data_IF_408842921888
#
_entry.id   IF_408842921888
#
_cell.length_a   1.000
_cell.length_b   1.000
_cell.length_c   1.000
_cell.angle_alpha   90.00
_cell.angle_beta   90.00
_cell.angle_gamma   90.00
#
_symmetry.space_group_name_H-M   'P 1'
#
loop_
_entity.id
_entity.type
_entity.pdbx_description
1 polymer ?
#
# COMPACT_ATOMS: atom_id res chain seq x y z
N UNK A 1 18.74 -11.04 35.33
CA UNK A 1 18.84 -9.74 35.08
C UNK A 1 19.39 -9.12 36.91
N UNK A 2 20.48 -9.00 37.45
CA UNK A 2 20.70 -8.43 38.76
C UNK A 2 20.47 -7.31 37.91
N UNK A 3 20.03 -6.45 39.52
CA UNK A 3 19.67 -5.19 39.82
C UNK A 3 20.30 -4.54 40.87
N UNK A 4 21.08 -3.29 41.10
CA UNK A 4 22.31 -3.56 42.31
C UNK A 4 21.52 -1.72 42.55
N UNK A 5 21.30 -1.28 43.75
CA UNK A 5 21.16 -0.21 44.13
C UNK A 5 22.16 0.86 44.22
N UNK A 6 21.83 1.91 43.66
CA UNK A 6 23.31 3.17 43.59
C UNK A 6 22.86 4.29 44.29
N UNK A 7 23.88 4.92 45.27
CA UNK A 7 23.32 5.69 46.68
C UNK A 7 23.21 7.16 45.72
N UNK A 8 24.32 7.74 44.82
CA UNK A 8 24.34 8.80 44.31
C UNK A 8 23.07 9.23 43.33
N UNK A 9 22.65 8.57 43.06
CA UNK A 9 20.90 8.98 42.61
C UNK A 9 20.11 8.49 42.83
N UNK A 10 20.15 8.12 43.91
CA UNK A 10 18.74 6.99 44.75
C UNK A 10 18.19 5.81 43.95
N UNK A 11 18.78 4.83 43.02
CA UNK A 11 18.29 4.34 41.63
C UNK A 11 18.41 3.21 41.55
N UNK A 12 18.06 2.48 41.50
CA UNK A 12 18.62 1.03 40.75
C UNK A 12 18.80 0.62 39.45
N UNK A 13 20.22 0.34 39.57
CA UNK A 13 20.06 0.00 37.75
C UNK A 13 20.58 -1.60 37.44
N UNK A 14 20.07 -2.11 36.22
CA UNK A 14 20.91 -3.17 35.90
C UNK A 14 22.63 -3.03 35.66
N UNK A 15 22.96 -4.55 36.10
CA UNK A 15 24.26 -4.56 35.90
C UNK A 15 24.52 -5.12 34.46
N UNK A 16 25.69 -4.81 33.80
CA UNK A 16 26.25 -4.48 32.56
C UNK A 16 25.54 -3.67 31.77
N UNK A 17 24.69 -2.55 32.08
CA UNK A 17 24.74 -1.25 31.29
C UNK A 17 25.35 -0.33 31.66
N UNK A 18 25.44 0.51 30.78
CA UNK A 18 25.57 1.71 31.34
C UNK A 18 25.20 2.42 32.33
N UNK A 19 23.91 2.49 32.78
CA UNK A 19 23.02 2.91 33.85
C UNK A 19 23.90 4.31 34.08
N UNK A 20 24.29 4.76 35.18
CA UNK A 20 24.65 6.18 35.65
C UNK A 20 25.90 6.54 35.04
N UNK A 21 26.77 5.95 34.37
CA UNK A 21 27.64 5.56 34.40
C UNK A 21 28.84 6.64 32.75
N UNK A 22 29.78 7.07 33.02
CA UNK A 22 30.26 8.14 31.64
C UNK A 22 30.07 6.60 30.25
N UNK A 23 30.15 7.38 28.94
CA UNK A 23 30.80 6.26 28.18
C UNK A 23 31.56 5.90 27.86
N UNK A 24 31.59 4.58 27.89
CA UNK A 24 32.62 3.05 27.89
C UNK A 24 33.08 2.54 28.96
N UNK A 25 32.12 2.96 30.11
CA UNK A 25 32.02 2.17 31.81
C UNK A 25 30.62 1.46 31.99
N UNK A 26 30.41 0.61 32.04
CA UNK A 26 29.57 -0.38 32.75
C UNK A 26 29.08 -0.31 34.13
N UNK A 27 28.12 -0.43 34.28
CA UNK A 27 27.41 -0.22 36.06
C UNK A 27 28.03 -1.80 36.40
N UNK A 28 29.30 -2.24 37.45
CA UNK A 28 28.63 -3.55 37.63
C UNK A 28 28.90 -3.57 38.81
N UNK A 29 29.11 -5.21 39.68
CA UNK A 29 29.01 -5.13 40.81
C UNK A 29 30.33 -5.71 41.75
N UNK A 30 31.58 -5.20 41.80
CA UNK A 30 32.40 -5.74 42.38
C UNK A 30 32.27 -6.60 43.65
N UNK A 31 31.96 -7.93 43.43
CA UNK A 31 31.68 -8.88 44.82
C UNK A 31 33.00 -8.63 46.02
N UNK A 32 34.25 -8.62 45.27
CA UNK A 32 35.48 -8.92 46.23
C UNK A 32 35.10 -7.09 47.25
N UNK A 33 34.47 -6.09 47.10
CA UNK A 33 34.30 -5.22 47.79
C UNK A 33 32.88 -4.38 48.24
N UNK A 34 32.21 -5.52 47.46
CA UNK A 34 30.08 -5.56 48.16
C UNK A 34 30.31 -4.48 47.79
N UNK A 35 30.48 -3.46 46.35
CA UNK A 35 30.02 -2.46 46.16
C UNK A 35 30.22 -2.17 44.62
N UNK A 36 29.51 -1.46 44.33
CA UNK A 36 28.71 -1.09 43.18
C UNK A 36 29.87 -0.25 42.33
N UNK A 37 30.19 -0.60 41.24
CA UNK A 37 31.33 0.61 40.69
C UNK A 37 30.71 0.79 39.18
N UNK A 38 31.50 1.98 38.50
CA UNK A 38 31.94 1.89 36.83
C UNK A 38 33.03 1.84 36.36
N UNK A 39 32.90 0.86 35.65
CA UNK A 39 33.74 -0.01 35.65
C UNK A 39 34.21 -0.69 33.95
N UNK A 40 34.80 -0.56 33.48
CA UNK A 40 36.04 -1.21 32.40
C UNK A 40 36.92 -1.95 32.28
N UNK A 41 37.13 -3.25 31.73
CA UNK A 41 38.53 -4.31 32.24
C UNK A 41 38.11 -4.68 31.18
N UNK A 42 39.58 -5.58 30.64
CA UNK A 42 39.69 -6.61 29.35
C UNK A 42 38.97 -7.59 29.64
N UNK A 43 38.91 -8.44 31.20
CA UNK A 43 38.38 -9.31 31.77
C UNK A 43 36.82 -9.45 31.36
N UNK A 44 36.53 -8.37 30.93
CA UNK A 44 35.01 -8.55 30.91
C UNK A 44 34.76 -8.65 29.38
N UNK A 45 34.83 -9.91 28.79
CA UNK A 45 35.47 -10.40 27.34
C UNK A 45 33.87 -10.06 27.20
N UNK A 46 33.02 -10.00 27.54
CA UNK A 46 31.29 -10.49 26.43
C UNK A 46 31.06 -8.81 26.66
N UNK A 47 31.75 -7.52 27.01
CA UNK A 47 31.74 -6.29 26.96
C UNK A 47 32.65 -5.37 26.50
N UNK A 48 33.90 -5.79 26.51
CA UNK A 48 35.07 -5.05 26.31
C UNK A 48 35.29 -5.13 24.84
N UNK A 49 35.08 -4.64 24.16
CA UNK A 49 35.93 -3.91 22.93
C UNK A 49 37.27 -3.23 22.57
N UNK A 50 38.13 -4.48 21.78
CA UNK A 50 39.35 -4.50 21.81
C UNK A 50 39.93 -3.09 21.29
N UNK A 51 39.15 -2.15 20.52
CA UNK A 51 39.77 -1.54 19.65
C UNK A 51 39.68 -0.38 19.89
N UNK A 52 38.71 0.04 20.70
CA UNK A 52 38.39 1.15 21.46
C UNK A 52 38.34 1.14 22.83
N UNK A 53 38.88 0.05 23.71
CA UNK A 53 39.13 0.05 24.91
C UNK A 53 37.98 0.49 25.59
N UNK A 54 36.61 0.11 25.42
CA UNK A 54 35.86 0.42 26.08
C UNK A 54 34.53 -0.89 26.31
N UNK A 55 33.49 -0.35 26.87
CA UNK A 55 32.68 -1.50 27.47
C UNK A 55 31.49 -1.06 26.96
N UNK A 56 30.84 -1.96 26.31
CA UNK A 56 29.21 -1.93 25.82
C UNK A 56 28.06 -2.87 26.26
N UNK A 57 27.29 -2.87 26.79
CA UNK A 57 25.96 -3.20 26.99
C UNK A 57 25.90 -4.49 25.91
N UNK A 58 25.65 -5.59 26.38
CA UNK A 58 25.48 -6.50 24.94
C UNK A 58 23.86 -6.21 24.54
N UNK A 59 23.97 -6.36 23.28
CA UNK A 59 22.55 -6.21 21.90
C UNK A 59 22.33 -4.84 21.71
N UNK A 60 23.11 -3.53 22.75
CA UNK A 60 22.93 -2.44 22.15
C UNK A 60 23.98 -2.27 20.96
N UNK A 61 24.13 -0.95 20.34
CA UNK A 61 24.63 -0.35 19.38
C UNK A 61 25.79 -0.23 19.37
N UNK A 62 26.47 0.33 20.82
CA UNK A 62 27.60 0.13 21.40
C UNK A 62 28.88 1.09 19.80
N UNK A 63 30.14 0.61 19.80
CA UNK A 63 30.95 1.49 18.75
C UNK A 63 30.15 0.96 17.25
N UNK A 64 29.54 0.10 17.07
CA UNK A 64 29.11 -0.76 16.06
C UNK A 64 28.40 0.32 15.06
N UNK A 65 28.85 0.32 13.89
CA UNK A 65 27.71 0.87 12.78
C UNK A 65 26.31 1.11 12.74
N UNK A 66 25.17 1.76 12.34
CA UNK A 66 23.85 2.03 11.93
C UNK A 66 23.23 0.51 11.73
N UNK A 67 22.49 -0.08 12.58
CA UNK A 67 21.47 -1.09 12.60
C UNK A 67 22.25 -2.66 12.87
N UNK A 68 23.60 -2.10 13.07
CA UNK A 68 24.43 -3.20 13.85
C UNK A 68 24.31 -3.21 15.50
N UNK A 69 24.09 -4.41 15.98
CA UNK A 69 24.38 -4.72 17.30
C UNK A 69 25.49 -5.25 17.98
N UNK A 70 26.10 -5.11 18.91
CA UNK A 70 27.24 -5.22 20.03
C UNK A 70 26.98 -6.73 20.50
N UNK A 71 27.53 -7.73 19.85
CA UNK A 71 27.49 -9.13 20.59
C UNK A 71 28.38 -9.49 20.73
N UNK A 72 28.56 -10.68 21.81
CA UNK A 72 29.82 -11.57 22.26
C UNK A 72 29.29 -13.01 21.49
N UNK A 73 30.30 -13.19 20.76
CA UNK A 73 30.58 -14.47 19.91
C UNK A 73 31.53 -15.67 20.58
N UNK A 74 30.40 -16.63 21.17
CA UNK A 74 31.29 -17.51 22.13
C UNK A 74 31.84 -18.92 21.48
N UNK A 75 31.78 -18.63 20.02
CA UNK A 75 32.64 -19.56 19.32
C UNK A 75 34.15 -19.09 18.88
N UNK A 76 34.23 -17.75 19.08
CA UNK A 76 35.76 -16.53 19.01
C UNK A 76 36.25 -16.00 19.98
N UNK A 77 34.70 -16.32 20.88
CA UNK A 77 35.57 -15.72 22.37
C UNK A 77 35.32 -14.29 22.36
N UNK A 78 34.87 -13.39 21.46
CA UNK A 78 35.35 -11.88 21.05
C UNK A 78 33.79 -11.40 20.61
N UNK A 79 33.94 -10.00 21.04
CA UNK A 79 33.42 -9.22 20.74
C UNK A 79 32.60 -8.58 19.48
N UNK A 80 31.69 -9.07 18.35
CA UNK A 80 31.36 -8.36 17.18
C UNK A 80 30.52 -7.44 17.53
N UNK A 81 29.95 -6.89 15.88
CA UNK A 81 28.96 -6.22 15.46
C UNK A 81 28.68 -7.24 14.24
N UNK A 82 27.21 -7.35 14.46
CA UNK A 82 25.85 -8.15 13.93
C UNK A 82 25.08 -7.59 13.42
N UNK A 83 24.45 -7.36 12.49
CA UNK A 83 22.99 -6.43 12.19
C UNK A 83 21.93 -7.20 12.96
N UNK A 84 21.06 -6.31 12.84
CA UNK A 84 19.61 -6.35 13.98
C UNK A 84 18.80 -7.77 13.09
N UNK A 85 17.81 -8.54 13.77
CA UNK A 85 17.38 -9.92 12.70
C UNK A 85 16.78 -9.10 11.59
N UNK A 86 16.92 -9.46 10.95
CA UNK A 86 15.81 -9.25 9.40
C UNK A 86 17.13 -7.87 8.79
N UNK A 87 17.81 -6.83 9.11
CA UNK A 87 18.89 -6.40 8.64
C UNK A 87 19.79 -6.94 7.37
N UNK A 88 19.77 -5.84 6.11
CA UNK A 88 20.31 -5.92 4.95
C UNK A 88 22.01 -5.31 4.71
N UNK A 89 22.94 -5.77 5.18
CA UNK A 89 24.60 -5.35 5.36
C UNK A 89 24.38 -4.52 4.23
N UNK A 90 25.21 -3.46 4.31
CA UNK A 90 25.33 -2.67 2.83
C UNK A 90 27.10 -2.66 3.51
N UNK A 91 27.46 -4.07 2.00
CA UNK A 91 29.14 -3.87 2.06
C UNK A 91 30.17 -2.67 2.02
N UNK A 92 29.71 -1.89 1.61
CA UNK A 92 30.58 -0.53 1.52
C UNK A 92 30.57 -0.02 2.86
N UNK A 93 29.75 0.49 3.53
CA UNK A 93 29.88 0.33 4.98
C UNK A 93 29.53 0.01 6.06
N UNK A 94 29.42 -0.91 5.81
CA UNK A 94 28.84 -2.22 7.34
C UNK A 94 27.32 -1.91 7.91
N UNK A 95 27.00 -0.75 7.50
CA UNK A 95 25.67 -0.79 8.49
C UNK A 95 24.57 -1.51 7.38
N UNK A 96 23.87 -1.37 8.52
CA UNK A 96 22.28 -2.37 8.08
C UNK A 96 21.69 -1.45 8.45
N UNK A 97 20.59 -2.07 7.19
CA UNK A 97 19.16 -1.28 6.92
C UNK A 97 18.31 -2.44 6.92
N UNK A 98 16.78 -2.30 7.41
CA UNK A 98 15.83 -3.06 7.29
C UNK A 98 15.45 -3.02 5.35
N UNK A 99 15.00 -4.29 4.71
CA UNK A 99 15.28 -4.11 3.62
C UNK A 99 13.60 -3.81 3.39
N UNK A 100 13.48 -3.03 2.43
CA UNK A 100 12.40 -2.34 1.34
C UNK A 100 11.91 -0.67 2.32
N UNK A 101 12.86 -0.46 3.26
CA UNK A 101 13.27 0.80 3.72
C UNK A 101 14.17 1.84 2.77
N UNK A 102 14.02 3.18 2.90
CA UNK A 102 14.90 4.23 1.85
C UNK A 102 16.71 3.57 2.53
N UNK A 103 16.90 3.54 4.33
CA UNK A 103 18.26 2.98 4.32
C UNK A 103 19.20 4.71 3.82
N UNK A 104 20.23 4.31 3.60
CA UNK A 104 21.25 5.06 2.92
C UNK A 104 21.26 5.19 1.28
N UNK A 105 19.95 4.81 0.72
CA UNK A 105 19.76 4.80 -0.66
C UNK A 105 19.07 6.20 -0.81
N UNK A 106 19.01 6.55 -2.32
CA UNK A 106 18.61 7.63 -2.82
C UNK A 106 17.26 8.23 -2.32
N UNK A 107 16.10 9.11 -2.78
CA UNK A 107 15.48 9.67 -2.46
C UNK A 107 14.82 8.80 -3.65
N UNK A 108 13.32 8.10 -2.96
CA UNK A 108 12.57 7.16 -3.90
C UNK A 108 13.57 5.75 -4.18
N UNK A 109 14.33 5.56 -3.62
CA UNK A 109 15.08 3.76 -3.56
C UNK A 109 14.64 3.43 -2.32
N UNK A 110 15.17 1.93 -2.44
CA UNK A 110 15.10 1.26 -1.01
C UNK A 110 16.25 -0.29 -0.77
N UNK A 111 16.19 -0.39 0.21
CA UNK A 111 17.04 -1.60 0.24
C UNK A 111 16.85 -2.58 0.20
N UNK A 112 17.35 -3.58 -1.11
CA UNK A 112 16.46 -5.26 -1.17
C UNK A 112 17.65 -5.89 -1.16
N UNK A 113 17.26 -7.16 -0.92
CA UNK A 113 18.04 -8.44 -0.63
C UNK A 113 19.19 -8.36 -2.07
N UNK A 114 20.53 -8.69 -1.81
CA UNK A 114 21.40 -8.82 -3.03
C UNK A 114 21.30 -10.76 -3.37
N UNK A 115 21.23 -10.64 -4.76
CA UNK A 115 20.55 -11.85 -5.26
C UNK A 115 21.74 -12.66 -5.23
N UNK A 116 22.93 -12.51 -5.09
CA UNK A 116 23.94 -13.52 -4.45
C UNK A 116 24.09 -13.65 -2.60
N UNK A 117 23.86 -12.67 -2.12
CA UNK A 117 24.17 -12.81 -0.97
C UNK A 117 22.33 -12.13 -0.39
N UNK A 118 21.75 -12.72 0.07
CA UNK A 118 20.40 -12.21 0.47
C UNK A 118 20.37 -11.60 1.70
N UNK A 119 21.65 -11.32 2.47
CA UNK A 119 22.12 -10.31 4.01
C UNK A 119 22.63 -9.25 3.47
N UNK A 120 22.83 -9.44 2.43
CA UNK A 120 23.68 -8.08 2.07
C UNK A 120 22.75 -7.14 1.36
N UNK A 121 22.51 -5.96 1.49
CA UNK A 121 21.54 -5.18 0.48
C UNK A 121 22.42 -3.87 -0.54
N UNK A 122 21.79 -4.06 -1.45
CA UNK A 122 21.56 -2.57 -2.33
C UNK A 122 20.52 -2.22 -2.58
N UNK A 123 20.66 -0.74 -2.98
CA UNK A 123 19.60 0.31 -3.78
C UNK A 123 19.30 -0.41 -5.09
N UNK A 124 17.92 -0.56 -4.83
CA UNK A 124 17.20 -0.38 -5.96
C UNK A 124 15.94 0.64 -5.95
N UNK A 125 15.34 1.00 -6.97
CA UNK A 125 14.06 1.89 -6.95
C UNK A 125 12.87 1.22 -7.03
N UNK A 126 12.07 1.87 -5.82
CA UNK A 126 11.10 1.84 -5.62
C UNK A 126 9.68 1.47 -6.88
N UNK A 127 9.28 0.50 -7.43
CA UNK A 127 8.22 0.90 -8.42
C UNK A 127 6.79 1.24 -7.50
N UNK A 128 6.64 1.41 -6.99
CA UNK A 128 5.42 1.60 -6.24
C UNK A 128 4.69 3.13 -6.08
N UNK A 129 3.95 3.30 -6.62
CA UNK A 129 3.23 4.93 -6.17
C UNK A 129 2.71 5.07 -4.82
N UNK A 130 2.72 6.46 -4.90
CA UNK A 130 1.78 7.02 -3.48
C UNK A 130 1.15 6.23 -2.99
N UNK A 131 1.06 5.85 -1.60
CA UNK A 131 -0.33 4.79 -1.09
C UNK A 131 -0.15 3.27 -1.42
N UNK A 132 0.57 2.73 -2.36
CA UNK A 132 0.94 1.78 -2.35
C UNK A 132 2.04 1.25 -1.43
N UNK A 133 2.12 -0.32 -1.21
CA UNK A 133 3.63 -1.23 -0.59
C UNK A 133 3.73 -2.29 -1.79
N UNK A 134 4.75 -2.53 -1.70
CA UNK A 134 5.82 -3.78 -2.44
C UNK A 134 5.30 -4.87 -1.87
N UNK A 135 5.19 -6.30 -2.30
CA UNK A 135 4.79 -7.24 -1.41
C UNK A 135 6.30 -8.22 -2.26
N UNK A 136 6.91 -8.93 -1.67
CA UNK A 136 8.03 -9.61 -1.96
C UNK A 136 7.67 -11.05 -2.53
N UNK A 137 6.87 -11.25 -2.09
CA UNK A 137 6.45 -12.48 -1.95
C UNK A 137 5.66 -12.79 -3.79
N UNK A 138 5.21 -11.33 -4.66
CA UNK A 138 4.58 -11.79 -5.83
C UNK A 138 5.10 -10.63 -6.55
N UNK A 139 6.04 -9.78 -6.22
CA UNK A 139 7.07 -8.86 -6.89
C UNK A 139 6.11 -7.48 -7.25
N UNK A 140 5.16 -7.16 -6.74
CA UNK A 140 3.76 -6.58 -7.11
C UNK A 140 3.71 -5.52 -6.36
N UNK A 141 2.85 -4.06 -6.21
CA UNK A 141 2.72 -3.28 -5.51
C UNK A 141 1.31 -3.32 -5.17
N UNK A 142 0.47 -3.34 -4.12
CA UNK A 142 -0.56 -3.33 -3.96
C UNK A 142 -1.12 -2.14 -2.83
N UNK A 143 -2.01 -1.87 -3.46
CA UNK A 143 -3.22 -0.44 -2.66
C UNK A 143 -3.36 -0.55 -0.86
N UNK A 144 -2.96 0.33 -0.23
CA UNK A 144 -3.51 0.01 1.51
C UNK A 144 -4.61 0.48 1.63
N UNK A 145 -5.05 -0.73 2.56
CA UNK A 145 -6.87 -0.64 2.53
C UNK A 145 -7.38 -1.46 1.44
N UNK A 146 -6.97 -2.10 0.27
CA UNK A 146 -7.14 -3.13 -0.12
C UNK A 146 -7.01 -4.41 -0.23
N UNK A 147 -7.53 -5.70 -0.78
CA UNK A 147 -7.09 -6.74 -0.21
C UNK A 147 -6.21 -7.28 -0.69
N UNK A 148 -6.05 -6.93 -1.45
CA UNK A 148 -4.32 -7.27 -2.44
C UNK A 148 -4.22 -8.69 -2.51
N UNK A 149 -3.06 -9.44 -2.03
CA UNK A 149 -2.48 -10.47 -1.63
C UNK A 149 -3.23 -11.26 -0.12
N UNK A 150 -3.49 -10.21 0.34
CA UNK A 150 -4.13 -10.62 1.78
C UNK A 150 -5.49 -11.71 2.07
N UNK A 151 -5.17 -12.64 3.16
CA UNK A 151 -6.18 -13.36 3.45
C UNK A 151 -7.48 -12.66 3.38
N UNK A 152 -8.76 -13.30 3.52
CA UNK A 152 -10.17 -13.06 3.48
C UNK A 152 -9.89 -11.88 5.11
N UNK A 153 -10.76 -10.90 5.20
CA UNK A 153 -10.74 -10.15 6.46
C UNK A 153 -9.34 -9.53 6.58
N UNK A 154 -8.41 -9.41 5.90
CA UNK A 154 -7.14 -8.54 6.09
C UNK A 154 -7.05 -7.88 4.79
N UNK A 155 -6.79 -6.59 5.11
CA UNK A 155 -5.99 -5.66 3.78
C UNK A 155 -4.73 -5.59 3.81
N UNK A 156 -4.18 -4.69 2.94
CA UNK A 156 -2.87 -4.41 2.87
C UNK A 156 -2.50 -3.11 3.54
N UNK A 157 -1.74 -3.24 4.74
CA UNK A 157 -0.95 -2.30 5.51
C UNK A 157 0.40 -1.89 5.83
N UNK A 158 0.63 -1.13 6.41
CA UNK A 158 2.03 -0.68 6.95
C UNK A 158 2.58 -1.88 7.87
N UNK A 159 3.50 -2.47 7.73
CA UNK A 159 4.41 -3.35 8.34
C UNK A 159 4.63 -2.44 9.86
N UNK A 160 4.62 -3.14 10.82
CA UNK A 160 5.12 -2.31 12.76
C UNK A 160 6.15 -1.85 12.53
N UNK A 161 6.91 -0.75 11.75
CA UNK A 161 8.16 -0.49 11.95
C UNK A 161 8.25 0.91 12.30
N UNK A 162 9.24 1.70 13.08
CA UNK A 162 9.46 2.67 13.78
C UNK A 162 9.77 3.75 12.63
N UNK A 163 9.84 3.46 11.47
CA UNK A 163 10.26 4.45 10.60
C UNK A 163 9.50 4.43 8.99
N UNK A 164 9.56 4.60 8.07
CA UNK A 164 9.29 4.48 6.71
C UNK A 164 9.37 2.53 5.95
N UNK A 165 8.47 2.01 5.79
CA UNK A 165 8.58 1.09 4.95
C UNK A 165 8.25 1.12 3.99
N UNK A 166 8.84 0.13 2.89
CA UNK A 166 7.91 0.56 1.80
C UNK A 166 7.39 -1.35 1.07
N UNK A 167 7.54 -2.31 2.13
CA UNK A 167 6.71 -3.56 2.76
C UNK A 167 5.31 -2.97 2.71
N UNK A 168 4.78 -4.28 2.03
CA UNK A 168 3.52 -4.51 2.26
C UNK A 168 3.25 -5.60 3.34
N UNK A 169 2.58 -5.43 4.36
CA UNK A 169 2.11 -6.21 5.35
C UNK A 169 0.19 -6.65 4.77
N UNK A 170 0.07 -7.97 5.23
CA UNK A 170 -1.45 -8.23 5.42
C UNK A 170 -1.60 -8.00 7.13
N UNK A 171 -2.99 -7.47 7.51
CA UNK A 171 -3.41 -7.22 8.64
C UNK A 171 -4.94 -6.72 8.97
N UNK A 172 -5.36 -7.19 10.05
CA UNK A 172 -6.58 -6.34 10.27
C UNK A 172 -6.65 -5.77 11.42
N UNK A 173 -6.83 -4.48 12.39
CA UNK A 173 -6.87 -4.11 13.54
C UNK A 173 -8.07 -3.35 13.75
N UNK A 174 -8.20 -2.79 14.75
CA UNK A 174 -9.25 -1.53 14.55
C UNK A 174 -8.33 -0.07 14.37
N UNK A 175 -7.36 -0.13 14.04
CA UNK A 175 -6.22 1.34 14.13
C UNK A 175 -6.88 1.39 12.25
N UNK A 176 -7.00 0.18 12.01
CA UNK A 176 -7.68 0.46 10.24
C UNK A 176 -8.97 1.00 10.25
N UNK A 177 -9.32 2.18 10.90
CA UNK A 177 -10.56 2.27 11.10
C UNK A 177 -11.37 2.88 9.86
N UNK A 178 -11.31 2.86 8.86
CA UNK A 178 -11.67 3.12 7.98
C UNK A 178 -12.33 1.69 7.56
N UNK A 179 -11.75 0.62 7.69
CA UNK A 179 -11.78 -0.67 7.27
C UNK A 179 -12.39 -1.89 8.42
N UNK A 180 -12.19 -1.54 9.53
CA UNK A 180 -12.67 -2.42 10.49
C UNK A 180 -13.90 -2.31 11.03
N UNK A 181 -14.21 -3.49 10.86
CA UNK A 181 -16.08 -3.82 10.57
C UNK A 181 -15.52 -4.66 12.72
N UNK A 182 -16.55 -4.11 13.37
CA UNK A 182 -16.43 -4.32 14.99
C UNK A 182 -17.10 -5.74 15.31
N UNK A 183 -18.22 -6.54 14.47
CA UNK A 183 -19.09 -7.14 14.40
C UNK A 183 -17.98 -8.89 14.23
N UNK A 184 -17.28 -8.65 13.73
CA UNK A 184 -16.50 -9.79 13.18
C UNK A 184 -15.54 -9.76 13.32
N UNK A 185 -14.50 -8.42 13.34
CA UNK A 185 -13.08 -8.48 14.09
C UNK A 185 -12.11 -8.17 12.82
N UNK A 186 -12.73 -8.04 11.59
CA UNK A 186 -12.50 -8.25 10.16
C UNK A 186 -12.06 -7.03 9.47
N UNK A 187 -11.75 -6.81 8.42
CA UNK A 187 -11.09 -5.48 7.53
C UNK A 187 -11.67 -5.76 6.22
N UNK A 188 -12.77 -4.78 5.49
CA UNK A 188 -13.06 -5.00 4.42
C UNK A 188 -12.48 -3.81 3.52
N UNK A 189 -12.64 -4.13 2.30
CA UNK A 189 -12.06 -2.94 1.00
C UNK A 189 -13.61 -1.73 0.99
N UNK A 190 -13.08 -0.66 0.99
CA UNK A 190 -14.09 0.10 0.89
C UNK A 190 -14.88 0.05 0.02
N UNK A 191 -16.45 0.47 -0.73
CA UNK A 191 -16.85 0.35 -1.62
C UNK A 191 -16.96 -1.05 -2.18
N UNK A 192 -16.80 -2.01 -1.45
CA UNK A 192 -17.14 -3.65 -1.90
C UNK A 192 -17.95 -3.87 -0.97
N UNK A 193 -18.75 -5.28 -1.52
CA UNK A 193 -19.57 -5.76 -0.15
C UNK A 193 -19.62 -6.22 1.15
N UNK A 194 -18.43 -6.53 1.58
CA UNK A 194 -17.37 -6.82 2.69
C UNK A 194 -18.63 -7.66 3.28
N UNK A 195 -18.81 -7.12 4.66
CA UNK A 195 -19.84 -8.11 5.67
C UNK A 195 -21.31 -7.76 5.00
N UNK A 196 -21.79 -6.81 4.34
CA UNK A 196 -23.21 -6.07 4.17
C UNK A 196 -24.13 -7.10 3.29
N UNK A 197 -25.15 -7.04 3.43
CA UNK A 197 -26.29 -7.95 2.89
C UNK A 197 -26.15 -7.40 0.95
N UNK A 198 -26.83 -8.01 0.30
CA UNK A 198 -26.97 -7.69 -0.81
C UNK A 198 -26.99 -6.50 -1.59
N UNK A 199 -26.43 -5.77 -2.41
CA UNK A 199 -26.91 -4.43 -3.15
C UNK A 199 -26.48 -3.35 -1.95
N UNK A 200 -25.54 -4.01 -0.65
CA UNK A 200 -25.00 -2.39 0.26
C UNK A 200 -23.42 -2.90 -0.09
N UNK A 201 -23.00 -1.37 -0.01
CA UNK A 201 -21.25 -1.80 -0.65
C UNK A 201 -20.85 -1.21 1.26
N UNK A 202 -20.17 -1.47 2.01
CA UNK A 202 -19.31 -1.54 2.62
C UNK A 202 -18.58 0.19 2.76
N UNK A 203 -19.20 1.19 3.64
CA UNK A 203 -18.26 2.28 3.73
C UNK A 203 -17.93 2.79 4.79
N UNK A 204 -17.13 3.82 4.84
CA UNK A 204 -16.67 4.67 6.22
C UNK A 204 -17.44 6.07 6.35
N UNK A 205 -18.32 6.15 7.28
CA UNK A 205 -19.33 7.43 7.11
C UNK A 205 -18.47 7.71 8.38
N UNK A 206 -17.48 9.38 8.00
CA UNK A 206 -16.84 10.33 8.60
C UNK A 206 -17.18 10.97 9.51
N UNK A 207 -18.84 11.31 9.72
CA UNK A 207 -19.91 12.40 10.49
C UNK A 207 -19.85 10.74 12.09
N UNK A 208 -19.88 10.13 12.09
CA UNK A 208 -20.22 8.95 12.82
C UNK A 208 -18.61 8.28 13.37
N UNK A 209 -17.94 8.36 12.78
CA UNK A 209 -16.50 7.65 12.98
C UNK A 209 -16.24 5.99 12.70
N UNK A 210 -17.59 5.50 12.05
CA UNK A 210 -17.51 4.29 12.25
C UNK A 210 -18.06 3.40 10.56
N UNK A 211 -17.66 2.52 10.51
CA UNK A 211 -18.08 1.79 9.24
C UNK A 211 -19.32 1.21 8.93
N UNK A 212 -20.13 1.46 8.38
CA UNK A 212 -21.24 1.11 7.95
C UNK A 212 -21.85 0.32 6.42
N UNK A 213 -22.99 -0.18 6.45
CA UNK A 213 -23.38 -0.94 4.84
C UNK A 213 -24.33 0.17 4.67
N UNK A 214 -23.91 0.42 3.01
CA UNK A 214 -25.04 2.15 2.39
C UNK A 214 -25.20 1.22 1.63
N UNK A 215 -26.67 1.37 1.31
CA UNK A 215 -27.34 1.68 -0.59
C UNK A 215 -26.23 1.91 -2.03
N UNK A 216 -25.69 0.76 -2.56
CA UNK A 216 -25.23 1.22 -3.41
C UNK A 216 -25.89 1.73 -4.59
N UNK A 217 -26.05 3.31 -4.97
CA UNK A 217 -27.22 3.56 -5.70
C UNK A 217 -27.26 3.41 -7.13
N UNK A 218 -25.98 2.37 -8.02
CA UNK A 218 -26.15 1.62 -8.98
C UNK A 218 -27.28 0.01 -9.24
N UNK A 219 -27.05 -0.45 -7.99
CA UNK A 219 -27.65 -1.43 -7.45
C UNK A 219 -29.09 -1.79 -6.83
N UNK A 220 -29.55 -0.19 -6.18
CA UNK A 220 -30.62 0.12 -5.59
C UNK A 220 -31.15 1.27 -4.94
N UNK A 221 -31.91 1.46 -4.53
CA UNK A 221 -32.54 3.09 -3.65
C UNK A 221 -32.76 2.88 -2.30
N UNK A 222 -32.18 3.15 -1.48
CA UNK A 222 -32.59 3.68 -0.03
C UNK A 222 -33.85 4.08 -0.08
N UNK A 223 -35.15 2.63 0.49
CA UNK A 223 -36.59 3.19 0.56
C UNK A 223 -36.85 2.65 2.08
N UNK A 224 -36.37 3.10 3.01
CA UNK A 224 -36.53 3.22 4.39
C UNK A 224 -35.23 2.90 5.45
N UNK A 225 -35.13 2.66 6.42
CA UNK A 225 -34.09 2.75 7.52
C UNK A 225 -33.32 0.50 7.29
N UNK A 226 -31.96 1.23 6.48
CA UNK A 226 -31.00 -0.05 6.24
C UNK A 226 -32.00 -0.98 5.18
N UNK A 227 -33.20 -0.54 4.47
CA UNK A 227 -33.36 -1.01 3.19
C UNK A 227 -33.20 -0.80 2.18
N UNK A 228 -32.31 -1.72 0.98
CA UNK A 228 -32.43 -1.33 -0.23
C UNK A 228 -33.30 -1.87 -1.24
N UNK A 229 -34.17 -1.34 -1.97
CA UNK A 229 -35.24 -1.70 -2.98
C UNK A 229 -34.84 -1.60 -4.00
N UNK A 230 -35.32 -2.48 -4.80
CA UNK A 230 -34.96 -3.01 -6.43
C UNK A 230 -34.16 -1.08 -6.86
N UNK A 231 -33.10 -1.36 -7.67
CA UNK A 231 -33.24 -0.41 -8.86
C UNK A 231 -34.40 0.19 -9.03
N UNK A 232 -34.44 1.37 -9.18
CA UNK A 232 -35.80 2.33 -10.58
C UNK A 232 -35.16 1.22 -11.81
N UNK A 233 -36.40 0.27 -11.99
CA UNK A 233 -36.61 0.00 -13.41
C UNK A 233 -35.77 1.06 -14.08
N UNK A 234 -34.70 0.44 -14.66
CA UNK A 234 -34.72 1.34 -16.34
C UNK A 234 -35.94 1.07 -17.01
N UNK A 235 -36.97 1.85 -17.19
CA UNK A 235 -37.88 1.73 -18.26
C UNK A 235 -36.97 1.67 -19.36
N UNK A 236 -37.08 0.31 -19.56
CA UNK A 236 -36.94 -0.12 -21.18
C UNK A 236 -38.13 0.80 -21.76
N UNK A 237 -37.60 1.52 -21.95
CA UNK A 237 -37.95 2.65 -23.19
C UNK A 237 -37.34 1.79 -24.70
N UNK A 238 -37.77 0.11 -24.57
CA UNK A 238 -37.18 -0.95 -25.44
C UNK A 238 -37.00 0.15 -27.21
N UNK A 239 -36.23 0.69 -27.39
CA UNK A 239 -36.29 1.34 -28.45
C UNK A 239 -37.56 0.79 -29.42
N UNK A 240 -38.52 1.67 -30.22
CA UNK A 240 -39.32 0.63 -30.72
C UNK A 240 -38.68 0.03 -31.95
N UNK A 241 -39.65 -1.18 -32.05
CA UNK A 241 -39.01 -2.10 -33.20
C UNK A 241 -38.86 -1.63 -34.54
N UNK A 242 -37.63 -1.92 -35.13
CA UNK A 242 -36.99 -0.96 -36.54
C UNK A 242 -38.22 -0.80 -37.52
N UNK A 243 -38.91 -1.43 -37.68
CA UNK A 243 -40.32 -0.95 -38.20
C UNK A 243 -41.48 -0.02 -38.02
N UNK A 244 -41.08 1.12 -36.18
CA UNK A 244 -41.92 2.13 -36.12
C UNK A 244 -40.94 2.92 -35.73
N UNK A 245 -39.39 2.68 -36.31
CA UNK A 245 -38.78 4.14 -35.69
C UNK A 245 -39.12 5.61 -37.02
N UNK A 246 -39.01 6.29 -36.95
CA UNK A 246 -38.74 7.70 -37.58
C UNK A 246 -37.88 7.60 -38.48
N UNK A 247 -37.91 7.65 -39.54
CA UNK A 247 -36.59 7.71 -40.60
C UNK A 247 -35.80 9.34 -41.00
N UNK A 248 -34.79 8.83 -40.36
CA UNK A 248 -33.82 9.57 -40.32
C UNK A 248 -33.13 11.01 -41.24
N UNK A 249 -33.65 12.46 -41.12
CA UNK A 249 -32.54 12.87 -42.01
C UNK A 249 -33.61 13.57 -43.11
N UNK A 250 -35.26 13.92 -42.77
CA UNK A 250 -36.20 14.15 -43.58
C UNK A 250 -36.51 13.20 -45.04
N UNK A 251 -36.43 11.69 -44.71
CA UNK A 251 -36.57 11.14 -44.93
C UNK A 251 -38.12 10.44 -45.27
N UNK A 252 -38.77 9.71 -46.01
CA UNK A 252 -39.97 9.09 -45.72
C UNK A 252 -40.02 7.44 -45.88
N UNK A 253 -40.57 6.87 -44.99
CA UNK A 253 -41.04 5.39 -45.00
C UNK A 253 -41.71 5.48 -46.82
N UNK A 254 -40.59 4.17 -47.56
CA UNK A 254 -41.40 3.80 -49.01
C UNK A 254 -41.02 2.29 -48.26
N UNK A 255 -42.09 1.38 -49.36
CA UNK A 255 -42.01 -0.04 -49.38
C UNK A 255 -40.96 -0.22 -50.36
N UNK A 256 -39.95 -1.23 -50.17
CA UNK A 256 -39.04 -2.22 -50.20
C UNK A 256 -39.24 -3.25 -50.85
N UNK A 257 -38.56 -3.88 -51.99
CA UNK A 257 -39.18 -4.71 -53.20
C UNK A 257 -39.37 -6.31 -52.45
N UNK A 258 -38.24 -6.33 -51.43
CA UNK A 258 -38.38 -7.72 -49.89
C UNK A 258 -39.18 -7.39 -48.92
N UNK A 259 -40.52 -6.61 -49.05
CA UNK A 259 -41.74 -6.69 -48.11
C UNK A 259 -41.38 -6.07 -47.17
N UNK A 260 -39.77 -5.29 -46.64
CA UNK A 260 -39.33 -4.58 -45.89
C UNK A 260 -39.67 -2.87 -45.98
N UNK A 261 -39.31 -2.42 -45.03
CA UNK A 261 -39.44 -0.66 -44.41
C UNK A 261 -38.26 0.04 -44.85
N UNK A 262 -38.08 0.68 -45.95
CA UNK A 262 -36.85 1.39 -46.55
C UNK A 262 -37.09 3.44 -46.44
N UNK A 263 -36.60 3.85 -45.73
CA UNK A 263 -36.34 5.29 -45.62
C UNK A 263 -35.48 6.32 -47.09
N UNK A 264 -36.87 7.07 -47.62
CA UNK A 264 -36.33 7.50 -49.07
C UNK A 264 -36.25 8.60 -49.24
N UNK A 265 -35.65 9.58 -50.02
CA UNK A 265 -35.88 11.08 -50.16
C UNK A 265 -36.88 11.47 -50.95
N UNK A 266 -38.14 12.42 -50.21
CA UNK A 266 -39.09 12.97 -51.09
C UNK A 266 -38.69 13.46 -52.83
N UNK A 267 -39.65 13.48 -53.67
CA UNK A 267 -39.66 13.54 -54.83
C UNK A 267 -38.71 15.22 -54.76
N UNK A 268 -37.95 15.29 -55.68
CA UNK A 268 -37.73 16.38 -56.01
C UNK A 268 -35.83 16.81 -55.40
N UNK A 269 -36.04 15.38 -54.29
CA UNK A 269 -34.51 15.68 -53.44
C UNK A 269 -33.83 14.13 -53.36
N UNK A 270 -32.50 14.10 -53.36
CA UNK A 270 -31.13 13.74 -53.47
C UNK A 270 -30.35 13.43 -52.12
N UNK A 271 -30.14 12.06 -51.54
CA UNK A 271 -29.41 11.90 -50.63
C UNK A 271 -27.95 12.99 -50.32
N UNK A 272 -27.50 13.89 -49.63
CA UNK A 272 -26.57 13.89 -49.19
C UNK A 272 -25.14 12.74 -48.54
N UNK A 273 -24.33 12.99 -49.85
CA UNK A 273 -23.04 11.35 -49.91
C UNK A 273 -22.32 11.56 -48.82
N UNK A 274 -22.42 12.43 -47.08
CA UNK A 274 -21.67 12.70 -46.68
C UNK A 274 -22.34 12.34 -45.16
N UNK A 275 -23.96 13.25 -45.39
CA UNK A 275 -24.79 13.38 -44.01
C UNK A 275 -26.04 12.71 -44.10
N UNK A 276 -26.17 12.05 -45.14
CA UNK A 276 -27.78 10.94 -45.30
C UNK A 276 -29.28 11.70 -45.74
N UNK A 277 -28.52 13.38 -45.14
CA UNK A 277 -29.98 14.00 -45.49
C UNK A 277 -30.42 14.77 -46.41
N UNK A 278 -31.72 14.44 -46.69
CA UNK A 278 -31.94 15.30 -47.94
C UNK A 278 -31.99 16.65 -48.47
N UNK A 279 -31.70 16.77 -49.64
CA UNK A 279 -31.10 18.43 -50.32
C UNK A 279 -31.78 18.37 -51.54
N UNK A 280 -32.41 19.26 -52.04
CA UNK A 280 -32.90 19.44 -53.72
C UNK A 280 -31.56 19.12 -54.88
N UNK A 281 -32.25 17.98 -55.24
CA UNK A 281 -31.49 17.73 -56.71
C UNK A 281 -30.70 18.99 -57.26
N UNK A 282 -29.68 18.95 -57.39
CA UNK A 282 -28.58 19.41 -58.08
C UNK A 282 -29.09 19.83 -59.78
N UNK A 283 -29.82 21.15 -60.64
CA UNK A 283 -30.45 21.11 -61.43
C UNK A 283 -29.37 21.42 -62.70
N UNK A 284 -29.29 20.81 -63.54
CA UNK A 284 -28.43 20.10 -64.59
C UNK A 284 -27.63 21.08 -65.12
N UNK A 285 -26.96 21.21 -65.27
CA UNK A 285 -25.66 22.56 -65.52
C UNK A 285 -25.93 22.80 -67.30
N UNK A 286 -27.11 23.65 -67.45
CA UNK A 286 -26.35 23.58 -68.98
C UNK A 286 -25.47 24.03 -69.75
N UNK A 287 -25.10 23.26 -70.42
CA UNK A 287 -23.48 23.46 -71.10
C UNK A 287 -24.05 24.67 -71.95
N UNK A 288 -23.14 25.41 -71.52
CA UNK A 288 -23.37 26.66 -72.82
C UNK A 288 -22.21 26.33 -73.98
N UNK A 289 -22.89 26.15 -74.88
CA UNK A 289 -22.05 25.63 -75.93
C UNK A 289 -21.30 27.32 -76.32
N UNK A 290 -19.97 27.52 -76.43
CA UNK A 290 -19.55 28.10 -76.73
C UNK A 290 -19.30 28.04 -78.29
N UNK A 291 -19.79 28.93 -79.41
CA UNK A 291 -19.37 28.29 -81.06
C UNK A 291 -17.97 29.98 -81.21
N UNK A 292 -17.51 29.64 -82.12
CA UNK A 292 -16.23 30.12 -82.41
C UNK A 292 -16.75 31.35 -83.42
#
# INVERSE_FOLDING_TARGET
MARSYWPHTDSCYQEYTRGPCPHGLLFVFNASRQAVECSCRPQMREHYHSDTGQCFPQQARGPCPHGNLFVFNNATGRTECRCEPGGLRLPATGACYRGYTQGACAGGQFVVPAADEPRHGVCADNPCRRGELFFPTDGRCHRVGERGPCPAGQLVHYEPYRGVSHRGACGCSARLRLNYWPEDGRCYQQLTRGPCPPQHAFVFNAASGRTECRCERRRGRAVGAGVCGAPPALQDTAAPPPTERPCPGGREPAAAADGGRECRCPPGTVAHRSRGRCRPAPRPLQLVRITR
#
